data_IF_911530663518
#
_entry.id   IF_911530663518
#
_cell.length_a   1.000
_cell.length_b   1.000
_cell.length_c   1.000
_cell.angle_alpha   90.00
_cell.angle_beta   90.00
_cell.angle_gamma   90.00
#
_symmetry.space_group_name_H-M   'P 1'
#
loop_
_entity.id
_entity.type
_entity.pdbx_description
1 polymer ?
#
# COMPACT_ATOMS: atom_id res chain seq x y z
N UNK A 1 -19.15 -34.48 -41.50
CA UNK A 1 -18.73 -32.92 -42.00
C UNK A 1 -18.69 -32.82 -40.09
N UNK A 2 -17.52 -32.76 -39.48
CA UNK A 2 -17.20 -32.81 -38.03
C UNK A 2 -17.51 -31.60 -37.10
N UNK A 3 -18.54 -31.33 -36.23
CA UNK A 3 -19.05 -30.09 -35.82
C UNK A 3 -17.75 -29.79 -34.83
N UNK A 4 -16.96 -29.02 -34.61
CA UNK A 4 -16.07 -28.41 -33.75
C UNK A 4 -16.52 -27.79 -32.69
N UNK A 5 -16.35 -28.57 -31.66
CA UNK A 5 -16.41 -28.29 -30.35
C UNK A 5 -15.44 -27.26 -29.76
N UNK A 6 -16.18 -25.86 -29.36
CA UNK A 6 -15.91 -24.73 -28.70
C UNK A 6 -15.42 -25.34 -27.59
N UNK A 7 -14.26 -25.34 -27.10
CA UNK A 7 -13.61 -25.94 -25.97
C UNK A 7 -13.91 -24.38 -25.12
N UNK A 8 -14.65 -24.78 -24.12
CA UNK A 8 -13.87 -23.60 -23.25
C UNK A 8 -12.73 -23.71 -22.69
N UNK A 9 -12.08 -22.81 -22.93
CA UNK A 9 -10.89 -22.17 -22.23
C UNK A 9 -10.53 -21.79 -20.92
N UNK A 10 -11.12 -22.04 -19.87
CA UNK A 10 -10.92 -21.92 -18.27
C UNK A 10 -9.65 -21.67 -18.34
N UNK A 11 -8.98 -20.67 -18.67
CA UNK A 11 -8.34 -19.50 -18.09
C UNK A 11 -8.01 -19.50 -16.85
N UNK A 12 -6.94 -19.78 -15.82
CA UNK A 12 -6.40 -20.12 -14.64
C UNK A 12 -6.24 -18.67 -14.18
N UNK A 13 -7.15 -17.91 -13.56
CA UNK A 13 -6.87 -16.48 -13.73
C UNK A 13 -6.86 -17.40 -11.55
N UNK A 14 -6.99 -17.57 -11.04
CA UNK A 14 -7.27 -17.81 -9.59
C UNK A 14 -5.77 -18.08 -9.36
N UNK A 15 -4.84 -18.23 -9.75
CA UNK A 15 -3.20 -18.14 -9.37
C UNK A 15 -2.51 -16.97 -8.85
N UNK A 16 -2.98 -15.70 -9.48
CA UNK A 16 -2.59 -14.57 -9.30
C UNK A 16 -2.92 -13.90 -7.85
N UNK A 17 -3.77 -13.90 -7.43
CA UNK A 17 -4.15 -13.82 -6.38
C UNK A 17 -4.18 -14.65 -4.91
N UNK A 18 -3.93 -16.27 -5.05
CA UNK A 18 -3.31 -17.16 -4.38
C UNK A 18 -1.65 -16.73 -3.99
N UNK A 19 -1.12 -16.17 -4.37
CA UNK A 19 0.57 -16.22 -3.82
C UNK A 19 0.47 -14.38 -3.11
N UNK A 20 -0.28 -14.00 -2.51
CA UNK A 20 -0.82 -13.26 -1.55
C UNK A 20 -1.15 -13.74 -0.62
N UNK A 21 -1.95 -14.50 -0.72
CA UNK A 21 -2.62 -15.35 0.42
C UNK A 21 -2.53 -17.21 0.41
N UNK A 22 -1.40 -17.27 0.78
CA UNK A 22 -1.44 -19.00 0.75
C UNK A 22 -1.70 -19.06 2.02
N UNK A 23 -2.92 -19.81 2.56
CA UNK A 23 -3.40 -20.04 3.61
C UNK A 23 -5.35 -20.73 3.33
N UNK A 24 -4.69 -21.81 2.75
CA UNK A 24 -6.28 -22.42 3.39
C UNK A 24 -6.51 -23.37 4.65
N UNK A 25 -7.54 -22.91 5.60
CA UNK A 25 -7.41 -23.59 6.48
C UNK A 25 -8.66 -22.82 7.19
N UNK A 26 -10.00 -23.27 7.50
CA UNK A 26 -10.86 -23.86 8.60
C UNK A 26 -11.80 -22.12 9.37
N UNK A 27 -12.80 -22.39 8.98
CA UNK A 27 -13.73 -21.72 9.57
C UNK A 27 -13.35 -21.63 11.63
N UNK A 28 -12.79 -20.61 12.00
CA UNK A 28 -12.72 -20.81 13.46
C UNK A 28 -13.24 -19.50 14.35
N UNK A 29 -14.28 -19.73 14.95
CA UNK A 29 -15.06 -18.66 15.83
C UNK A 29 -14.08 -18.37 16.89
N UNK A 30 -13.20 -16.55 16.84
CA UNK A 30 -12.74 -16.46 18.00
C UNK A 30 -12.95 -14.52 17.51
N UNK A 31 -13.78 -14.40 18.37
CA UNK A 31 -14.55 -13.38 18.83
C UNK A 31 -13.02 -11.98 19.92
N UNK A 32 -12.43 -11.67 19.60
CA UNK A 32 -11.19 -10.56 19.90
C UNK A 32 -10.74 -9.55 19.04
N UNK A 33 -11.03 -8.16 19.03
CA UNK A 33 -10.07 -7.03 18.76
C UNK A 33 -9.07 -6.93 17.30
N UNK A 34 -9.64 -7.52 15.95
CA UNK A 34 -9.40 -7.41 14.89
C UNK A 34 -10.15 -6.54 13.85
N UNK A 35 -11.07 -6.42 13.94
CA UNK A 35 -12.28 -5.28 13.34
C UNK A 35 -12.30 -3.71 13.32
N UNK A 36 -11.33 -2.92 14.02
CA UNK A 36 -10.97 -1.65 14.38
C UNK A 36 -9.76 -1.44 13.66
N UNK A 37 -9.18 -1.63 12.66
CA UNK A 37 -8.06 -0.99 12.01
C UNK A 37 -7.92 0.40 11.55
N UNK A 38 -9.86 1.11 11.33
CA UNK A 38 -10.26 2.00 11.32
C UNK A 38 -11.13 2.78 12.34
N UNK A 39 -10.54 2.97 13.54
CA UNK A 39 -11.63 3.54 14.33
C UNK A 39 -11.41 4.68 14.17
N UNK A 40 -12.09 5.26 14.99
CA UNK A 40 -12.82 7.03 14.85
C UNK A 40 -11.69 7.23 16.16
N UNK A 41 -10.47 7.94 15.68
CA UNK A 41 -9.74 8.43 17.05
C UNK A 41 -10.26 10.00 16.86
N UNK A 42 -10.39 10.20 18.25
CA UNK A 42 -10.79 11.58 18.61
C UNK A 42 -9.66 12.82 18.46
N UNK A 43 -9.88 13.71 17.25
CA UNK A 43 -9.35 14.95 17.49
C UNK A 43 -8.48 15.40 18.60
N UNK A 44 -7.03 15.60 18.65
CA UNK A 44 -6.02 15.87 19.82
C UNK A 44 -5.71 17.42 19.11
N UNK A 45 -5.26 18.24 19.94
CA UNK A 45 -4.90 19.36 19.27
C UNK A 45 -3.44 19.36 19.06
N UNK A 46 -3.20 19.90 17.63
CA UNK A 46 -2.33 19.38 16.86
C UNK A 46 -0.60 19.70 17.29
N UNK A 47 -0.26 18.84 18.15
CA UNK A 47 1.19 19.16 18.31
C UNK A 47 2.14 18.36 16.86
N UNK A 48 2.21 19.18 15.91
CA UNK A 48 3.05 18.01 14.52
C UNK A 48 4.23 17.49 14.65
N UNK A 49 4.50 16.46 13.87
CA UNK A 49 5.59 15.76 13.84
C UNK A 49 7.14 16.58 13.69
N UNK A 50 8.06 16.16 14.06
CA UNK A 50 8.44 17.71 13.48
C UNK A 50 10.10 17.09 12.52
N UNK A 51 9.99 17.36 11.39
CA UNK A 51 10.67 17.51 10.22
C UNK A 51 9.98 18.50 8.87
N UNK A 52 12.02 18.76 8.46
CA UNK A 52 11.37 19.72 7.35
C UNK A 52 11.53 19.35 6.47
N UNK A 53 10.85 18.92 4.95
CA UNK A 53 11.00 18.33 4.01
C UNK A 53 9.77 17.27 2.79
N UNK A 54 9.96 16.76 2.11
CA UNK A 54 9.13 15.98 1.28
C UNK A 54 8.64 14.67 2.30
N UNK A 55 7.32 14.12 2.47
CA UNK A 55 6.89 13.06 3.35
C UNK A 55 7.85 11.92 3.09
N UNK A 56 8.12 11.67 1.66
CA UNK A 56 8.69 10.84 1.16
C UNK A 56 9.77 11.21 0.53
N UNK A 57 11.37 11.10 0.94
CA UNK A 57 12.39 11.29 -0.01
C UNK A 57 12.42 10.27 -1.16
N UNK A 58 11.90 10.35 -2.03
CA UNK A 58 11.79 9.45 -3.70
C UNK A 58 12.90 10.06 -4.16
N UNK A 59 14.81 9.86 -3.71
CA UNK A 59 15.70 10.16 -4.38
C UNK A 59 15.87 8.80 -4.91
N UNK A 60 16.71 9.10 -5.88
CA UNK A 60 17.71 7.25 -6.16
C UNK A 60 18.53 7.11 -5.76
N UNK A 61 18.20 5.86 -5.33
CA UNK A 61 20.08 5.04 -4.48
C UNK A 61 19.21 5.32 -3.67
N UNK A 62 18.46 6.04 -2.57
CA UNK A 62 17.78 5.75 -1.07
C UNK A 62 17.42 4.25 -1.22
N UNK A 63 17.71 3.91 0.14
CA UNK A 63 17.36 3.12 0.63
C UNK A 63 17.17 2.88 2.12
N UNK A 64 15.82 2.16 2.59
CA UNK A 64 15.81 2.00 4.27
C UNK A 64 15.21 -0.02 3.97
N UNK A 65 16.02 0.03 5.42
CA UNK A 65 15.69 -1.60 5.82
C UNK A 65 14.49 -1.98 6.74
N UNK A 66 13.91 -2.96 6.05
CA UNK A 66 12.60 -2.92 7.06
C UNK A 66 12.33 -4.52 7.51
N UNK A 67 11.54 -4.45 8.64
CA UNK A 67 11.14 -5.60 9.44
C UNK A 67 9.53 -6.10 9.08
N UNK A 68 9.18 -7.41 8.36
CA UNK A 68 7.74 -7.63 8.22
C UNK A 68 7.70 -8.78 9.30
N UNK A 69 6.34 -8.62 9.71
CA UNK A 69 5.87 -9.66 10.94
C UNK A 69 4.54 -10.17 10.40
N UNK A 70 4.59 -11.42 9.89
CA UNK A 70 2.53 -12.10 9.67
C UNK A 70 2.64 -12.48 10.67
N UNK A 71 1.35 -12.70 11.13
CA UNK A 71 0.74 -13.59 12.01
C UNK A 71 1.26 -15.40 11.91
N UNK A 72 1.51 -15.79 12.74
CA UNK A 72 2.15 -17.23 12.79
C UNK A 72 3.83 -17.31 12.00
N UNK A 73 4.42 -16.50 11.30
CA UNK A 73 5.60 -16.82 11.02
C UNK A 73 6.49 -16.32 11.19
N UNK A 74 7.82 -16.33 10.87
CA UNK A 74 9.14 -16.09 11.01
C UNK A 74 9.10 -14.67 10.47
N UNK A 75 9.45 -13.68 11.48
CA UNK A 75 9.89 -12.11 10.83
C UNK A 75 10.91 -12.27 9.90
N UNK A 76 10.75 -11.55 8.75
CA UNK A 76 11.51 -10.90 7.39
C UNK A 76 12.13 -9.81 7.62
N UNK A 77 13.37 -9.80 7.46
CA UNK A 77 13.76 -8.84 7.04
C UNK A 77 14.08 -8.47 5.66
N UNK A 78 13.63 -7.16 4.93
CA UNK A 78 13.64 -6.77 4.07
C UNK A 78 14.03 -5.17 3.52
N UNK A 79 14.23 -4.88 1.98
CA UNK A 79 14.83 -3.75 1.81
C UNK A 79 13.73 -2.85 0.92
N UNK A 80 13.41 -1.52 1.28
CA UNK A 80 12.88 -0.79 0.31
C UNK A 80 14.05 0.16 -0.25
N UNK A 81 14.38 0.25 -2.02
CA UNK A 81 15.13 0.74 -2.70
C UNK A 81 14.32 2.20 -3.76
N UNK A 82 14.68 2.98 -3.75
CA UNK A 82 14.20 4.17 -4.47
C UNK A 82 14.93 3.80 -6.13
N UNK A 83 14.44 3.42 -7.04
CA UNK A 83 15.16 3.14 -8.34
C UNK A 83 15.27 4.25 -9.03
N UNK A 84 14.45 5.17 -9.06
CA UNK A 84 14.23 6.66 -9.95
C UNK A 84 13.02 6.44 -10.78
N UNK A 85 13.29 7.14 -11.91
CA UNK A 85 12.00 7.74 -12.74
C UNK A 85 11.45 6.47 -13.11
N UNK A 86 10.82 6.21 -13.66
CA UNK A 86 9.79 5.06 -14.33
C UNK A 86 8.63 5.74 -15.00
N UNK A 87 8.20 5.23 -16.13
CA UNK A 87 7.10 5.22 -16.95
C UNK A 87 6.34 3.98 -17.11
N UNK A 88 5.09 4.33 -16.53
CA UNK A 88 3.91 3.25 -16.33
C UNK A 88 3.53 3.34 -17.54
N UNK A 89 2.63 1.96 -18.36
CA UNK A 89 2.24 1.61 -19.95
C UNK A 89 1.68 2.38 -20.57
N UNK A 90 0.62 3.04 -19.51
CA UNK A 90 -0.26 4.85 -20.41
C UNK A 90 0.56 5.42 -20.46
N UNK A 91 1.81 6.15 -20.05
CA UNK A 91 2.71 6.99 -20.87
C UNK A 91 2.62 7.84 -19.33
N UNK A 92 2.35 7.73 -18.58
CA UNK A 92 2.75 8.82 -17.19
C UNK A 92 3.58 8.15 -16.78
N UNK A 93 4.27 9.19 -15.55
CA UNK A 93 5.19 8.71 -15.55
C UNK A 93 5.30 8.93 -13.33
N UNK A 94 6.30 8.74 -12.96
CA UNK A 94 6.67 8.41 -11.26
C UNK A 94 8.11 8.15 -10.96
N UNK A 95 7.92 7.76 -9.40
CA UNK A 95 9.27 7.46 -9.22
C UNK A 95 9.33 5.40 -8.90
N UNK A 96 9.77 4.97 -9.64
CA UNK A 96 9.83 3.75 -9.17
C UNK A 96 10.43 3.28 -7.57
N UNK A 97 9.82 2.66 -6.57
CA UNK A 97 10.15 2.12 -5.49
C UNK A 97 9.89 0.77 -5.33
N UNK A 98 11.43 -0.32 -5.42
CA UNK A 98 10.79 -1.44 -5.03
C UNK A 98 11.81 -1.81 -4.09
N UNK A 99 10.66 -3.54 -3.53
CA UNK A 99 10.78 -3.79 -2.12
C UNK A 99 11.67 -4.83 -2.08
N UNK A 100 12.71 -5.82 -1.94
CA UNK A 100 13.18 -6.86 -1.57
C UNK A 100 13.69 -7.79 -0.20
N UNK A 101 13.60 -9.10 -0.74
CA UNK A 101 13.29 -10.03 0.32
C UNK A 101 14.54 -11.19 0.00
N UNK A 102 15.10 -11.52 1.03
CA UNK A 102 16.17 -12.01 0.51
C UNK A 102 17.02 -11.83 -0.95
N UNK A 103 17.34 -10.97 -1.16
CA UNK A 103 17.95 -10.18 -2.32
C UNK A 103 16.61 -10.29 -3.54
N UNK A 104 15.73 -10.83 -3.68
CA UNK A 104 14.95 -10.51 -4.81
C UNK A 104 13.29 -9.79 -4.74
N UNK A 105 13.37 -9.13 -5.85
CA UNK A 105 12.41 -8.25 -5.47
C UNK A 105 11.23 -8.72 -5.62
N UNK A 106 9.73 -8.12 -4.55
CA UNK A 106 8.52 -9.26 -4.58
C UNK A 106 7.57 -8.06 -4.84
N UNK A 107 7.93 -6.57 -4.05
CA UNK A 107 7.08 -5.48 -4.48
C UNK A 107 7.51 -4.60 -5.41
N UNK A 108 6.21 -3.63 -6.20
CA UNK A 108 6.79 -2.87 -6.34
C UNK A 108 5.74 -1.18 -6.48
N UNK A 109 6.11 -0.30 -6.14
CA UNK A 109 5.22 1.10 -6.53
C UNK A 109 5.73 2.02 -7.08
N UNK A 110 4.71 2.77 -7.93
CA UNK A 110 5.27 3.95 -8.35
C UNK A 110 4.38 5.16 -8.06
N UNK A 111 4.84 5.59 -7.37
CA UNK A 111 4.96 6.87 -6.61
C UNK A 111 4.91 8.56 -7.60
N UNK A 112 3.92 8.91 -7.49
CA UNK A 112 4.22 10.87 -8.19
C UNK A 112 4.14 11.44 -6.84
N UNK A 113 4.95 12.77 -7.00
CA UNK A 113 4.92 14.07 -6.20
C UNK A 113 4.69 14.66 -6.91
N UNK A 114 3.31 15.95 -6.23
CA UNK A 114 3.12 17.14 -6.90
C UNK A 114 3.83 18.25 -6.23
N UNK A 115 4.21 19.66 -6.92
CA UNK A 115 4.93 20.34 -6.78
C UNK A 115 4.89 21.27 -5.59
N UNK A 116 3.68 20.18 -4.12
CA UNK A 116 3.80 20.96 -2.84
C UNK A 116 4.29 20.12 -1.88
N UNK A 117 4.50 18.70 -2.78
CA UNK A 117 5.66 17.61 -1.86
C UNK A 117 3.86 16.78 -1.91
N UNK A 118 2.69 16.56 -1.79
CA UNK A 118 1.89 15.92 -1.92
C UNK A 118 1.88 14.44 -3.10
N UNK A 119 1.55 13.52 -2.41
CA UNK A 119 2.15 11.98 -2.56
C UNK A 119 0.67 11.52 -3.48
N UNK A 120 0.89 10.74 -4.48
CA UNK A 120 -0.01 10.45 -5.11
C UNK A 120 0.46 8.70 -5.17
N UNK A 121 0.05 7.42 -5.71
CA UNK A 121 0.33 5.80 -6.15
C UNK A 121 -0.29 5.86 -7.34
N UNK A 122 0.70 6.03 -8.40
CA UNK A 122 0.39 5.79 -9.87
C UNK A 122 -0.08 4.27 -10.04
N UNK A 123 0.78 3.44 -9.28
CA UNK A 123 0.81 1.97 -9.41
C UNK A 123 1.56 1.37 -8.23
N UNK A 124 0.66 -0.18 -8.21
CA UNK A 124 1.09 -1.15 -7.44
C UNK A 124 1.24 -2.29 -7.44
N UNK A 125 2.46 -3.43 -7.34
CA UNK A 125 2.15 -4.67 -8.19
C UNK A 125 3.63 -5.64 -7.70
N UNK A 126 4.11 -6.75 -8.06
CA UNK A 126 4.90 -7.55 -7.50
C UNK A 126 6.05 -7.29 -8.35
N UNK A 127 5.66 -6.36 -9.66
CA UNK A 127 7.01 -6.71 -10.80
C UNK A 127 6.39 -5.27 -11.47
N UNK A 128 7.08 -4.52 -12.46
CA UNK A 128 7.21 -3.73 -13.08
C UNK A 128 6.44 -4.24 -14.45
N UNK A 129 6.04 -5.27 -14.80
CA UNK A 129 5.13 -6.26 -15.73
C UNK A 129 4.32 -6.70 -15.46
N UNK A 130 3.90 -6.56 -13.74
CA UNK A 130 2.72 -6.72 -13.23
C UNK A 130 2.11 -5.64 -12.15
N UNK A 131 2.27 -4.57 -12.75
CA UNK A 131 2.01 -3.45 -11.99
C UNK A 131 0.62 -3.26 -12.38
N UNK A 132 -0.49 -2.99 -11.53
CA UNK A 132 -1.94 -2.51 -11.22
C UNK A 132 -1.42 -0.76 -11.51
N UNK A 133 -2.03 -0.35 -12.53
CA UNK A 133 -1.83 1.61 -12.84
C UNK A 133 -3.25 1.88 -12.34
N UNK A 134 -3.40 2.96 -11.47
CA UNK A 134 -4.31 3.71 -11.41
C UNK A 134 -4.51 5.19 -12.47
N UNK A 135 -6.38 4.83 -13.04
CA UNK A 135 -5.84 6.27 -13.49
C UNK A 135 -7.60 6.98 -12.91
N UNK A 136 -7.48 7.92 -12.37
CA UNK A 136 -6.13 9.36 -11.88
C UNK A 136 -5.04 8.40 -10.92
N UNK A 137 -3.76 8.93 -10.93
CA UNK A 137 -3.48 8.37 -9.70
C UNK A 137 -3.87 8.89 -8.28
N UNK A 138 -3.66 7.70 -7.38
CA UNK A 138 -4.69 7.87 -5.78
C UNK A 138 -4.26 8.79 -5.23
N UNK A 139 -4.34 9.69 -4.32
CA UNK A 139 -4.11 10.52 -3.56
C UNK A 139 -3.69 9.39 -2.30
N UNK A 140 -2.20 9.68 -2.05
CA UNK A 140 -2.31 9.17 -0.54
C UNK A 140 -2.36 10.35 0.46
N UNK A 141 -1.49 11.72 0.44
CA UNK A 141 -1.45 12.57 1.02
C UNK A 141 -1.36 13.59 0.49
N UNK A 142 -1.91 14.65 0.71
CA UNK A 142 -1.59 16.09 0.12
C UNK A 142 -1.13 17.20 1.38
N UNK A 143 -0.33 17.85 0.73
CA UNK A 143 0.46 18.95 1.51
C UNK A 143 -0.23 20.36 1.39
N UNK A 144 -0.30 21.35 2.61
CA UNK A 144 0.13 20.38 4.01
C UNK A 144 -0.59 19.85 4.20
N UNK A 145 0.06 18.86 5.14
CA UNK A 145 -0.79 17.51 5.94
C UNK A 145 -1.63 18.24 7.21
N UNK A 146 -3.26 17.62 6.86
CA UNK A 146 -4.22 18.14 7.59
C UNK A 146 -4.96 17.43 8.17
N UNK A 147 -4.93 17.53 10.07
CA UNK A 147 -5.58 16.41 10.67
C UNK A 147 -7.20 15.92 10.88
N UNK A 148 -7.44 14.95 10.34
CA UNK A 148 -9.20 14.99 10.44
C UNK A 148 -9.14 14.83 8.62
N UNK A 149 -8.65 15.33 7.61
CA UNK A 149 -9.31 15.58 6.01
C UNK A 149 -8.79 13.90 5.69
N UNK A 150 -9.83 13.98 4.86
CA UNK A 150 -10.28 12.59 3.88
C UNK A 150 -10.33 12.57 2.67
N UNK A 151 -9.24 12.04 1.73
CA UNK A 151 -9.89 11.94 0.63
C UNK A 151 -10.21 10.65 0.03
N UNK A 152 -11.57 10.93 -1.07
CA UNK A 152 -12.02 10.18 -1.60
C UNK A 152 -11.89 10.05 -2.50
N UNK A 153 -11.46 8.96 -3.41
CA UNK A 153 -11.26 8.88 -5.10
C UNK A 153 -12.22 8.08 -5.90
N UNK A 154 -12.22 8.19 -6.84
CA UNK A 154 -12.73 7.62 -7.61
C UNK A 154 -12.47 7.42 -8.93
N UNK A 155 -11.95 5.94 -9.32
CA UNK A 155 -11.30 6.01 -10.64
C UNK A 155 -11.26 4.81 -11.47
N UNK A 156 -10.31 3.82 -11.84
CA UNK A 156 -10.14 2.64 -12.59
C UNK A 156 -8.54 2.34 -12.37
N UNK A 157 -8.69 1.12 -11.96
CA UNK A 157 -7.42 0.44 -11.98
C UNK A 157 -6.87 -0.70 -13.01
N UNK A 158 -6.08 -0.82 -13.80
CA UNK A 158 -5.55 -1.41 -15.25
C UNK A 158 -4.20 -2.34 -14.96
N UNK A 159 -4.08 -3.43 -15.25
CA UNK A 159 -3.68 -4.60 -15.07
C UNK A 159 -3.53 -5.23 -16.16
N UNK A 160 -2.31 -6.00 -17.11
CA UNK A 160 -2.76 -6.89 -18.08
C UNK A 160 -3.68 -6.44 -19.54
N UNK A 161 -4.07 -4.81 -19.69
CA UNK A 161 -5.07 -4.98 -20.12
C UNK A 161 -6.38 -4.85 -19.89
N UNK A 162 -6.63 -5.43 -18.20
CA UNK A 162 -8.10 -5.69 -18.22
C UNK A 162 -8.60 -4.34 -17.08
N UNK A 163 -9.87 -3.85 -16.96
CA UNK A 163 -9.67 -2.45 -16.37
C UNK A 163 -11.32 -2.50 -15.80
N UNK A 164 -10.62 -2.45 -14.02
CA UNK A 164 -11.17 -2.25 -13.13
C UNK A 164 -12.05 -0.93 -12.53
N UNK A 165 -12.80 -0.93 -12.17
CA UNK A 165 -13.53 0.31 -11.61
C UNK A 165 -12.96 0.31 -9.46
N UNK A 166 -12.26 1.21 -9.67
CA UNK A 166 -11.93 1.74 -8.44
C UNK A 166 -12.01 2.53 -7.60
N UNK A 167 -12.11 2.61 -5.85
CA UNK A 167 -12.21 3.45 -5.40
C UNK A 167 -11.37 3.32 -4.41
N UNK A 168 -10.80 4.55 -3.51
CA UNK A 168 -10.05 5.14 -2.46
C UNK A 168 -10.62 5.78 -1.36
N UNK A 169 -10.23 5.63 -0.44
CA UNK A 169 -10.89 6.74 0.86
C UNK A 169 -9.54 6.52 2.15
N UNK A 170 -8.80 7.65 1.93
CA UNK A 170 -7.45 7.50 2.68
C UNK A 170 -8.24 8.98 4.14
N UNK A 171 -7.75 8.63 4.97
CA UNK A 171 -8.58 9.95 6.52
C UNK A 171 -6.72 9.81 6.98
N UNK A 172 -6.57 11.25 7.34
CA UNK A 172 -5.06 11.48 7.95
C UNK A 172 -5.91 11.80 9.47
N UNK A 173 -5.51 10.86 10.51
CA UNK A 173 -5.73 10.76 11.90
C UNK A 173 -4.35 11.71 12.66
N UNK A 174 -4.99 11.66 14.01
CA UNK A 174 -3.94 12.16 15.22
C UNK A 174 -2.74 11.91 14.59
N UNK A 175 -2.01 12.89 14.92
CA UNK A 175 -0.64 12.39 15.09
C UNK A 175 -0.35 11.27 16.11
N UNK A 176 0.59 10.47 16.09
CA UNK A 176 0.72 9.25 17.14
C UNK A 176 2.43 8.95 17.05
N UNK A 177 2.85 8.41 18.25
CA UNK A 177 3.88 7.84 18.78
C UNK A 177 4.01 6.78 18.21
N UNK A 178 4.71 6.11 17.28
CA UNK A 178 4.82 4.83 16.75
C UNK A 178 5.98 3.80 17.71
N UNK A 179 6.02 3.54 18.15
CA UNK A 179 6.94 2.39 19.21
C UNK A 179 7.37 1.26 18.00
N UNK A 180 8.60 1.58 17.44
CA UNK A 180 9.06 0.33 16.54
C UNK A 180 10.08 -0.42 17.38
N UNK A 181 10.59 -1.64 17.37
CA UNK A 181 11.80 -2.23 17.67
C UNK A 181 12.87 -1.40 18.19
N UNK A 182 13.18 -0.47 16.90
CA UNK A 182 14.33 0.41 16.42
C UNK A 182 14.32 1.94 17.22
N UNK A 183 13.51 2.36 17.32
CA UNK A 183 12.79 4.21 18.12
C UNK A 183 11.52 4.08 18.32
N UNK A 184 11.08 5.18 18.77
CA UNK A 184 9.49 5.98 18.97
C UNK A 184 9.79 7.03 18.60
N UNK A 185 8.95 7.16 17.11
CA UNK A 185 8.86 8.15 16.13
C UNK A 185 7.48 9.14 15.99
N UNK A 186 7.45 10.16 15.96
CA UNK A 186 6.08 10.73 15.60
C UNK A 186 5.79 10.96 14.33
N UNK A 187 4.16 10.61 14.21
CA UNK A 187 4.30 10.50 12.88
C UNK A 187 3.09 10.92 12.46
N UNK A 188 2.54 10.93 11.02
CA UNK A 188 0.92 10.90 10.75
C UNK A 188 -0.12 9.62 10.80
N UNK A 189 -0.41 9.54 11.60
CA UNK A 189 -1.44 8.29 10.89
C UNK A 189 -2.29 8.63 9.42
N UNK A 190 -2.05 7.49 8.82
CA UNK A 190 -2.89 7.66 7.36
C UNK A 190 -4.20 6.05 7.14
N UNK A 191 -5.46 5.90 7.41
CA UNK A 191 -6.47 5.01 7.16
C UNK A 191 -6.46 4.77 5.83
N UNK A 192 -6.60 3.92 5.58
CA UNK A 192 -6.83 3.76 3.89
C UNK A 192 -7.56 2.52 3.89
N UNK A 193 -8.08 2.42 2.67
CA UNK A 193 -8.88 1.64 2.14
C UNK A 193 -9.18 1.85 0.26
N UNK A 194 -8.63 0.74 -0.70
CA UNK A 194 -8.59 0.86 -1.80
C UNK A 194 -9.71 -0.40 -2.23
N UNK A 195 -10.04 -0.08 -2.44
CA UNK A 195 -11.63 -1.16 -3.34
C UNK A 195 -11.39 -1.35 -4.98
N UNK A 196 -11.26 -2.53 -5.44
CA UNK A 196 -11.71 -3.13 -6.45
C UNK A 196 -12.56 -3.17 -7.08
N UNK A 197 -13.61 -3.38 -7.99
CA UNK A 197 -15.07 -3.69 -8.30
C UNK A 197 -14.64 -4.38 -9.91
N UNK A 198 -14.52 -6.32 -9.61
CA UNK A 198 -14.68 -7.02 -10.68
C UNK A 198 -15.99 -7.83 -10.88
N UNK A 199 -16.71 -6.94 -11.87
CA UNK A 199 -18.34 -7.80 -12.14
C UNK A 199 -18.76 -7.32 -10.64
N UNK A 200 -19.64 -8.39 -10.09
CA UNK A 200 -20.23 -8.24 -8.97
C UNK A 200 -19.33 -8.29 -7.68
N UNK A 201 -18.02 -8.93 -7.57
CA UNK A 201 -17.47 -8.69 -6.49
C UNK A 201 -16.33 -7.25 -6.03
N UNK A 202 -16.52 -7.02 -4.84
CA UNK A 202 -15.57 -6.26 -4.40
C UNK A 202 -14.58 -6.62 -3.95
N UNK A 203 -13.36 -6.23 -3.85
CA UNK A 203 -12.58 -6.49 -2.99
C UNK A 203 -11.73 -5.46 -2.30
N UNK A 204 -11.30 -5.40 -1.20
CA UNK A 204 -10.58 -4.38 -0.40
C UNK A 204 -9.54 -4.54 -0.07
N UNK A 205 -8.87 -3.68 0.25
CA UNK A 205 -7.24 -4.01 0.35
C UNK A 205 -7.34 -2.62 1.61
N UNK A 206 -7.58 -2.49 2.86
CA UNK A 206 -7.41 -1.83 3.81
C UNK A 206 -5.61 -1.93 4.26
N UNK A 207 -5.26 -0.54 4.35
CA UNK A 207 -3.69 -0.31 5.18
C UNK A 207 -4.00 0.63 5.89
N UNK A 208 -2.95 0.66 6.95
CA UNK A 208 -2.84 2.06 7.94
C UNK A 208 -1.46 2.17 7.91
N UNK A 209 -0.93 3.28 7.85
CA UNK A 209 0.08 3.56 7.57
C UNK A 209 0.70 4.59 8.06
N UNK A 210 1.65 5.09 8.83
CA UNK A 210 2.48 6.09 9.74
C UNK A 210 3.47 7.09 8.60
N UNK A 211 3.20 7.57 8.73
CA UNK A 211 4.10 8.46 7.72
C UNK A 211 5.23 9.38 8.56
N UNK A 212 6.54 9.83 8.44
CA UNK A 212 6.91 10.27 9.02
C UNK A 212 8.07 11.75 8.23
N UNK A 213 7.71 12.85 8.87
CA UNK A 213 8.30 13.58 7.26
C UNK A 213 9.63 13.99 7.55
N UNK A 214 9.87 13.54 6.27
CA UNK A 214 11.66 13.86 5.63
C UNK A 214 11.76 12.44 5.67
N UNK A 215 11.35 11.03 6.59
CA UNK A 215 11.96 10.20 6.27
C UNK A 215 10.89 9.14 5.75
N UNK A 216 9.37 9.21 5.60
CA UNK A 216 8.89 8.10 4.37
C UNK A 216 7.78 7.56 5.84
N UNK A 217 7.42 6.33 5.62
CA UNK A 217 7.03 5.38 6.34
C UNK A 217 7.41 4.63 7.13
N UNK A 218 7.10 4.88 8.44
CA UNK A 218 7.55 4.59 9.93
C UNK A 218 6.87 2.89 9.78
N UNK A 219 6.20 2.68 9.53
CA UNK A 219 5.00 1.66 10.06
C UNK A 219 3.86 1.33 9.11
N UNK A 220 3.79 0.16 8.42
CA UNK A 220 2.76 -0.12 7.45
C UNK A 220 1.93 -1.41 8.33
N UNK A 221 0.89 -1.59 8.19
CA UNK A 221 -0.25 -2.73 8.62
C UNK A 221 -1.30 -2.65 7.26
N UNK A 222 -1.54 -3.79 6.86
CA UNK A 222 -2.43 -4.13 5.96
C UNK A 222 -3.53 -5.35 6.60
N UNK A 223 -4.36 -5.00 5.99
CA UNK A 223 -5.19 -6.09 6.38
C UNK A 223 -6.02 -7.03 5.23
N UNK A 224 -6.36 -8.46 5.67
CA UNK A 224 -7.30 -9.29 4.73
C UNK A 224 -8.41 -9.67 5.53
N UNK A 225 -9.53 -9.28 4.88
CA UNK A 225 -11.02 -9.26 5.75
C UNK A 225 -11.11 -9.30 6.78
N UNK A 226 -10.43 -7.96 7.12
CA UNK A 226 -10.62 -7.59 8.39
C UNK A 226 -9.77 -8.56 9.87
N UNK A 227 -8.27 -8.81 9.53
CA UNK A 227 -7.63 -9.63 9.79
C UNK A 227 -6.47 -9.08 9.43
N UNK A 228 -5.71 -8.83 10.63
CA UNK A 228 -4.08 -8.41 10.34
C UNK A 228 -3.54 -9.30 9.75
N UNK A 229 -2.99 -8.98 7.95
CA UNK A 229 -1.95 -10.04 7.18
C UNK A 229 -0.92 -10.22 7.40
N UNK A 230 -0.02 -8.44 7.91
CA UNK A 230 1.17 -8.21 7.66
C UNK A 230 1.35 -6.68 8.32
N UNK A 231 2.42 -6.55 8.91
CA UNK A 231 3.13 -5.46 9.43
C UNK A 231 4.41 -5.18 8.86
N UNK A 232 4.82 -3.94 8.28
CA UNK A 232 6.29 -3.59 7.72
C UNK A 232 6.70 -2.23 8.49
N UNK A 233 7.58 -2.77 9.53
CA UNK A 233 8.41 -1.51 10.41
C UNK A 233 9.12 -0.88 9.26
N UNK A 234 9.53 0.14 9.54
CA UNK A 234 10.76 1.08 8.80
C UNK A 234 12.26 0.88 9.54
N UNK A 235 13.25 0.53 9.43
CA UNK A 235 14.26 1.35 10.44
C UNK A 235 15.04 1.63 9.33
N UNK A 236 14.84 3.30 9.74
CA UNK A 236 15.68 4.69 9.48
C UNK A 236 16.87 4.20 9.67
N UNK A 237 17.88 4.68 8.57
CA UNK A 237 19.05 4.87 8.84
C UNK A 237 19.38 7.01 8.09
N UNK A 238 20.25 7.39 9.53
CA UNK A 238 20.47 8.59 9.40
C UNK A 238 21.63 8.55 8.32
#
# INVERSE_FOLDING_TARGET
MPRKVFAYTRIYLLTLLTALVAGCGSEGKGGGKEVDLISEVATKKADLPTGTGPLWPLVAGKSWRTLTIRPNQKNTDSEIRVIGPFRVPDGRSGTLVRSYRGGKPFRVEVIQTDRTGGMRILGLGESEKKLLVFSPAIPYLVTPVKEGEYLQWDGTARIAGQEYVATAFHRVSTVDSVKTPFETIRAYRLDGIISLVNGTQKIDYPAVMWFVPGKGVAQRRLADRGTLALEVITKFTN
#
